data_IF_921827564218
#
_entry.id   IF_921827564218
#
_cell.length_a   1.000
_cell.length_b   1.000
_cell.length_c   1.000
_cell.angle_alpha   90.00
_cell.angle_beta   90.00
_cell.angle_gamma   90.00
#
_symmetry.space_group_name_H-M   'P 1'
#
loop_
_entity.id
_entity.type
_entity.pdbx_description
1 polymer ?
#
# COMPACT_ATOMS: atom_id res chain seq x y z
N UNK A 1 0.44 5.58 8.81
CA UNK A 1 0.08 5.65 10.44
C UNK A 1 1.18 4.97 11.13
N UNK A 2 2.22 4.09 10.75
CA UNK A 2 2.86 2.98 11.66
C UNK A 2 3.96 4.87 12.12
N UNK A 3 4.52 5.15 11.01
CA UNK A 3 5.79 6.36 11.05
C UNK A 3 4.75 7.21 12.23
N UNK A 4 3.82 7.85 12.24
CA UNK A 4 3.02 8.68 12.73
C UNK A 4 3.37 8.34 14.36
N UNK A 5 2.75 7.08 14.27
CA UNK A 5 2.61 6.03 15.45
C UNK A 5 4.01 6.57 16.44
N UNK A 6 5.14 6.04 15.62
CA UNK A 6 6.10 6.00 16.11
C UNK A 6 6.58 7.67 16.47
N UNK A 7 6.14 8.30 15.56
CA UNK A 7 6.62 9.91 15.95
C UNK A 7 6.39 10.25 17.53
N UNK A 8 4.95 9.93 17.54
CA UNK A 8 4.10 10.27 18.81
C UNK A 8 4.62 9.48 19.85
N UNK A 9 5.22 8.19 19.85
CA UNK A 9 6.32 7.45 20.86
C UNK A 9 7.16 8.04 21.19
N UNK A 10 7.97 8.29 20.49
CA UNK A 10 9.43 9.32 20.10
C UNK A 10 9.21 10.75 21.20
N UNK A 11 7.75 11.32 20.75
CA UNK A 11 7.53 12.76 21.65
C UNK A 11 7.27 12.46 23.22
N UNK A 12 6.64 10.99 23.79
CA UNK A 12 6.23 10.78 24.73
C UNK A 12 7.08 10.49 25.41
N UNK A 13 8.42 9.41 24.77
CA UNK A 13 9.67 9.19 25.53
C UNK A 13 10.48 10.43 26.08
N UNK A 14 10.42 11.45 25.27
CA UNK A 14 11.22 12.43 25.30
C UNK A 14 10.57 13.22 26.57
N UNK A 15 9.27 13.15 26.75
CA UNK A 15 8.21 13.99 28.13
C UNK A 15 8.68 12.95 29.06
N UNK A 16 8.46 12.03 29.55
CA UNK A 16 8.79 10.69 30.38
C UNK A 16 10.32 11.13 30.49
N UNK A 17 10.83 11.03 30.18
CA UNK A 17 12.76 11.34 30.42
C UNK A 17 12.54 12.61 31.07
N UNK A 18 12.13 13.87 30.39
CA UNK A 18 12.30 15.52 31.57
C UNK A 18 11.22 15.66 32.28
N UNK A 19 10.54 13.98 32.61
CA UNK A 19 9.65 14.13 34.09
C UNK A 19 10.17 13.36 34.94
N UNK A 20 11.24 12.71 34.62
CA UNK A 20 11.71 11.34 35.61
C UNK A 20 13.07 12.47 36.13
N UNK A 21 13.58 13.41 35.30
CA UNK A 21 14.77 14.01 35.52
C UNK A 21 14.28 15.27 36.72
N UNK A 22 13.40 16.00 36.44
CA UNK A 22 12.47 17.12 37.01
C UNK A 22 11.56 17.07 37.92
N UNK A 23 11.19 16.02 38.40
CA UNK A 23 10.29 15.41 39.61
C UNK A 23 10.87 14.55 40.49
N UNK A 24 10.90 14.76 41.73
CA UNK A 24 10.84 14.05 42.91
C UNK A 24 10.55 12.81 43.10
N UNK A 25 11.48 11.93 43.28
CA UNK A 25 11.56 10.55 42.92
C UNK A 25 10.67 9.64 44.11
N UNK A 26 10.56 10.53 45.42
CA UNK A 26 9.41 9.81 46.00
C UNK A 26 7.99 10.22 45.49
N UNK A 27 7.26 8.90 45.20
CA UNK A 27 5.71 8.74 44.95
C UNK A 27 5.38 9.06 43.94
N UNK A 28 6.86 8.62 42.94
CA UNK A 28 6.10 8.55 41.26
C UNK A 28 5.79 7.49 40.51
N UNK A 29 4.30 7.65 40.26
CA UNK A 29 3.91 6.14 39.68
C UNK A 29 4.29 6.57 37.80
N UNK A 30 3.96 5.34 37.01
CA UNK A 30 4.03 5.29 35.84
C UNK A 30 2.96 6.28 35.25
N UNK A 31 1.66 6.13 35.59
CA UNK A 31 0.43 7.01 35.10
C UNK A 31 1.10 8.52 35.50
N UNK A 32 1.55 8.96 36.61
CA UNK A 32 2.01 10.13 36.25
C UNK A 32 3.04 10.51 35.91
N UNK A 33 3.65 10.00 35.50
CA UNK A 33 5.04 10.25 34.34
C UNK A 33 4.31 10.30 32.57
N UNK A 34 3.56 9.17 32.22
CA UNK A 34 2.75 8.50 31.28
C UNK A 34 2.36 9.83 30.61
N UNK A 35 2.05 10.38 29.46
CA UNK A 35 1.01 11.29 29.11
C UNK A 35 1.20 11.03 27.24
N UNK A 36 -0.74 10.48 27.45
CA UNK A 36 -0.97 10.01 26.00
C UNK A 36 -0.93 10.94 25.03
N UNK A 37 -1.41 12.47 25.36
CA UNK A 37 -1.51 13.44 24.23
C UNK A 37 -0.71 13.37 23.30
N UNK A 38 0.83 13.03 23.12
CA UNK A 38 1.75 12.93 21.95
C UNK A 38 1.32 12.41 20.94
N UNK A 39 0.96 10.97 21.70
CA UNK A 39 0.67 10.02 20.57
C UNK A 39 -0.89 10.25 19.61
N UNK A 40 -1.37 10.73 20.96
CA UNK A 40 -3.07 11.03 20.09
C UNK A 40 -3.04 12.30 19.09
N UNK A 41 -1.80 13.50 19.35
CA UNK A 41 -1.99 14.12 18.72
C UNK A 41 -1.57 13.80 17.14
N UNK A 42 -0.61 12.94 17.21
CA UNK A 42 0.05 12.36 15.98
C UNK A 42 -0.74 11.76 15.07
N UNK A 43 -1.44 11.41 15.88
CA UNK A 43 -2.73 9.85 15.10
C UNK A 43 -4.00 11.03 15.01
N UNK A 44 -4.15 12.01 15.17
CA UNK A 44 -5.37 12.83 14.62
C UNK A 44 -4.79 13.98 13.60
N UNK A 45 -3.62 14.25 13.83
CA UNK A 45 -2.22 14.91 12.70
C UNK A 45 -2.92 13.88 10.99
N UNK A 46 -2.29 12.79 11.46
CA UNK A 46 -2.37 12.09 10.59
C UNK A 46 -3.52 11.62 9.24
N UNK A 47 -4.97 11.48 10.40
CA UNK A 47 -6.64 11.59 9.73
C UNK A 47 -6.43 12.61 9.34
N UNK A 48 -6.40 13.85 9.98
CA UNK A 48 -6.92 15.03 9.48
C UNK A 48 -6.08 16.13 8.53
N UNK A 49 -4.38 15.58 8.43
CA UNK A 49 -3.68 16.60 7.27
C UNK A 49 -3.08 15.57 6.22
N UNK A 50 -3.23 14.43 6.43
CA UNK A 50 -2.60 13.48 5.49
C UNK A 50 -3.03 13.54 4.20
N UNK A 51 -2.54 13.85 2.74
CA UNK A 51 -3.10 13.72 1.58
C UNK A 51 -3.67 11.97 1.51
N UNK A 52 -3.28 10.87 1.80
CA UNK A 52 -3.81 9.99 1.55
C UNK A 52 -5.01 9.83 2.72
N UNK A 53 -5.20 10.43 3.80
CA UNK A 53 -6.42 10.45 4.89
C UNK A 53 -7.17 10.59 3.91
N UNK A 54 -8.02 10.23 3.07
CA UNK A 54 -9.43 11.15 2.60
C UNK A 54 -10.93 10.18 2.83
N UNK A 55 -11.86 11.83 2.65
CA UNK A 55 -13.23 10.55 2.93
C UNK A 55 -13.36 9.35 2.16
N UNK A 56 -13.88 8.62 2.62
CA UNK A 56 -14.15 7.43 1.96
C UNK A 56 -15.79 7.75 1.36
N UNK A 57 -15.89 6.58 -0.59
CA UNK A 57 -16.98 6.82 -0.81
C UNK A 57 -17.73 6.22 -0.32
N UNK A 58 -19.18 6.12 -0.20
CA UNK A 58 -19.86 5.68 0.39
C UNK A 58 -21.37 5.51 -0.15
N UNK A 59 -21.02 5.50 -1.47
CA UNK A 59 -22.59 5.92 -2.39
C UNK A 59 -23.19 4.45 -2.34
N UNK A 60 -21.94 2.93 -2.71
CA UNK A 60 -22.47 2.00 -2.09
C UNK A 60 -21.21 1.01 -1.95
N UNK A 61 -21.58 -0.17 -1.15
CA UNK A 61 -20.61 -1.23 -0.66
C UNK A 61 -19.41 -1.10 -1.91
N UNK A 62 -19.40 -1.50 -3.28
CA UNK A 62 -18.64 -1.52 -4.26
C UNK A 62 -17.67 -0.15 -4.49
N UNK A 63 -17.83 0.95 -4.43
CA UNK A 63 -17.50 2.36 -4.47
C UNK A 63 -16.56 2.36 -3.28
N UNK A 64 -17.04 1.80 -1.82
CA UNK A 64 -16.51 1.65 -0.50
C UNK A 64 -15.14 0.41 -0.94
N UNK A 65 -14.94 -0.57 -1.51
CA UNK A 65 -14.53 -1.16 -1.93
C UNK A 65 -13.33 -0.93 -2.97
N UNK A 66 -13.58 -0.18 -4.01
CA UNK A 66 -12.90 0.55 -4.80
C UNK A 66 -12.21 1.54 -4.25
N UNK A 67 -12.30 2.33 -3.42
CA UNK A 67 -12.17 3.34 -2.65
C UNK A 67 -10.44 3.19 -2.09
N UNK A 68 -10.64 1.97 -1.27
CA UNK A 68 -10.15 1.16 -0.71
C UNK A 68 -8.50 0.29 -1.23
N UNK A 69 -8.83 -0.12 -2.00
CA UNK A 69 -7.92 -0.42 -3.20
C UNK A 69 -7.56 0.33 -4.13
N UNK A 70 -7.42 2.07 -4.16
CA UNK A 70 -6.99 2.40 -4.85
C UNK A 70 -5.33 3.13 -4.48
N UNK A 71 -4.51 2.74 -5.47
CA UNK A 71 -3.03 2.82 -5.54
C UNK A 71 -3.08 4.60 -6.42
N UNK A 72 -2.54 5.70 -5.27
CA UNK A 72 -1.79 6.66 -5.66
C UNK A 72 -0.02 7.04 -6.23
N UNK A 73 0.20 7.71 -6.87
CA UNK A 73 1.69 7.97 -7.23
C UNK A 73 2.05 9.05 -6.31
N UNK A 74 0.83 10.03 -6.07
CA UNK A 74 0.57 11.24 -5.00
C UNK A 74 0.82 11.41 -3.63
N UNK A 75 1.79 11.90 -3.34
CA UNK A 75 1.32 11.95 -1.63
C UNK A 75 3.04 11.70 -1.12
N UNK A 76 3.37 12.06 0.26
CA UNK A 76 4.48 12.11 0.65
C UNK A 76 5.52 10.44 0.39
N UNK A 77 6.55 11.37 -0.19
CA UNK A 77 7.36 9.99 -0.62
C UNK A 77 7.02 9.89 -2.31
N UNK A 78 5.80 10.60 -2.56
CA UNK A 78 5.62 9.82 -3.97
C UNK A 78 5.90 10.87 -5.03
N UNK A 79 5.34 11.33 -6.30
CA UNK A 79 5.41 12.48 -7.39
C UNK A 79 4.75 14.02 -6.86
N UNK A 80 4.98 14.66 -7.31
CA UNK A 80 4.39 16.04 -7.76
C UNK A 80 3.31 15.96 -8.97
N UNK A 81 2.25 16.30 -9.07
CA UNK A 81 1.30 17.12 -11.04
C UNK A 81 2.38 17.35 -11.65
N UNK A 82 3.13 18.10 -11.38
CA UNK A 82 4.37 19.20 -12.07
C UNK A 82 5.18 17.73 -12.34
N UNK A 83 5.56 17.39 -12.14
CA UNK A 83 6.78 16.63 -12.06
C UNK A 83 6.39 15.31 -12.37
N UNK A 84 5.16 14.63 -12.65
CA UNK A 84 4.57 13.54 -13.59
C UNK A 84 4.83 13.64 -15.26
N UNK A 85 5.34 13.38 -15.93
CA UNK A 85 5.58 13.32 -17.34
C UNK A 85 5.25 12.18 -17.58
N UNK A 86 4.89 11.65 -19.02
CA UNK A 86 4.42 10.52 -19.99
C UNK A 86 4.18 9.38 -19.15
N UNK A 87 5.22 9.23 -18.73
CA UNK A 87 6.68 7.64 -18.55
C UNK A 87 5.76 7.49 -17.42
N UNK A 88 5.69 8.06 -16.40
CA UNK A 88 4.77 7.70 -15.24
C UNK A 88 3.95 7.73 -15.07
N UNK A 89 2.69 8.44 -15.71
CA UNK A 89 1.12 8.74 -16.68
C UNK A 89 0.93 6.87 -17.16
N UNK A 90 1.70 6.31 -17.97
CA UNK A 90 1.73 5.53 -19.22
C UNK A 90 1.55 3.58 -18.15
N UNK A 91 1.14 2.87 -19.34
CA UNK A 91 0.59 1.95 -18.67
C UNK A 91 1.93 0.66 -18.78
N UNK A 92 2.72 0.12 -18.17
CA UNK A 92 3.90 -0.27 -18.16
C UNK A 92 3.34 -2.07 -18.42
N UNK A 93 4.07 -2.92 -18.74
CA UNK A 93 3.88 -4.00 -18.79
C UNK A 93 4.34 -5.04 -17.28
N UNK A 94 4.67 -4.08 -16.64
CA UNK A 94 4.46 -5.05 -15.31
C UNK A 94 3.32 -4.62 -14.32
N UNK A 95 2.53 -3.75 -14.73
CA UNK A 95 0.74 -3.64 -14.64
C UNK A 95 0.13 -4.95 -14.65
N UNK A 96 0.52 -5.95 -16.00
CA UNK A 96 -0.34 -7.00 -15.97
C UNK A 96 -0.14 -7.80 -14.43
N UNK A 97 -1.91 -8.31 -14.39
CA UNK A 97 -2.36 -8.96 -13.43
C UNK A 97 -1.66 -8.15 -11.78
N UNK A 98 -1.75 -6.44 -12.04
CA UNK A 98 -1.47 -5.95 -10.86
C UNK A 98 -2.09 -4.39 -10.54
N UNK A 99 -2.26 -4.27 -11.67
CA UNK A 99 -3.19 -2.35 -11.91
C UNK A 99 -3.80 -2.66 -13.21
N UNK A 100 -4.74 -2.35 -12.82
CA UNK A 100 -6.04 -2.19 -14.03
C UNK A 100 -5.79 -0.86 -14.92
N UNK A 101 -5.19 -1.12 -16.10
CA UNK A 101 -4.89 -0.46 -17.34
C UNK A 101 -6.12 0.85 -17.73
N UNK A 102 -7.42 0.75 -16.64
CA UNK A 102 -8.39 1.11 -17.78
C UNK A 102 -9.04 2.10 -16.63
N UNK A 103 -9.13 1.68 -15.07
CA UNK A 103 -9.42 2.72 -14.00
C UNK A 103 -8.33 3.52 -13.95
N UNK A 104 -8.54 4.63 -14.44
CA UNK A 104 -7.83 5.63 -13.56
C UNK A 104 -8.46 7.35 -13.89
N UNK A 105 -8.46 8.37 -13.64
CA UNK A 105 -9.18 9.10 -13.07
C UNK A 105 -8.68 10.26 -14.60
N UNK A 106 -9.85 10.93 -15.71
CA UNK A 106 -9.65 12.19 -16.35
C UNK A 106 -9.02 12.85 -16.00
N UNK A 107 -8.22 13.98 -16.32
CA UNK A 107 -7.65 15.16 -16.23
C UNK A 107 -6.09 15.13 -15.74
N UNK A 108 -6.00 16.12 -14.99
CA UNK A 108 -4.71 16.54 -14.52
C UNK A 108 -3.97 14.88 -13.77
N UNK A 109 -4.68 14.10 -13.01
CA UNK A 109 -4.62 13.27 -12.49
C UNK A 109 -4.89 11.70 -13.19
N UNK A 110 -4.82 12.09 -14.31
CA UNK A 110 -4.55 10.27 -15.35
C UNK A 110 -3.68 9.72 -15.39
N UNK A 111 -3.34 8.63 -15.19
CA UNK A 111 -2.09 7.32 -14.59
C UNK A 111 -1.48 8.03 -13.03
N UNK A 112 -1.70 8.61 -12.54
CA UNK A 112 -1.49 8.97 -11.34
C UNK A 112 -1.99 8.02 -10.17
N UNK A 113 -3.94 8.22 -10.52
CA UNK A 113 -3.78 7.44 -9.11
C UNK A 113 -4.57 6.15 -9.98
N UNK A 114 -4.58 4.61 -9.39
CA UNK A 114 -4.83 3.83 -10.42
C UNK A 114 -5.73 2.56 -9.48
N UNK A 115 -6.57 1.56 -9.91
CA UNK A 115 -6.71 0.58 -8.91
C UNK A 115 -6.16 -0.55 -9.00
N UNK A 116 -5.94 -1.07 -8.40
CA UNK A 116 -5.51 -2.76 -7.47
C UNK A 116 -5.95 -3.53 -7.99
N UNK A 117 -5.39 -4.70 -9.28
CA UNK A 117 -6.26 -5.94 -9.64
C UNK A 117 -6.75 -6.65 -8.42
N UNK A 118 -7.94 -7.24 -9.49
CA UNK A 118 -8.56 -7.98 -8.53
C UNK A 118 -8.31 -8.67 -7.82
N UNK A 119 -7.26 -9.87 -8.37
CA UNK A 119 -6.49 -10.79 -7.70
C UNK A 119 -5.32 -10.69 -7.08
N UNK A 120 -4.78 -9.62 -7.49
CA UNK A 120 -3.57 -9.08 -7.08
C UNK A 120 -3.76 -8.46 -5.19
N UNK A 121 -2.40 -8.30 -4.35
CA UNK A 121 -2.08 -8.25 -3.37
C UNK A 121 -0.85 -7.85 -3.23
N UNK A 122 -0.34 -6.95 -2.39
CA UNK A 122 0.84 -6.16 -2.00
C UNK A 122 1.28 -7.20 -0.76
N UNK A 123 2.84 -7.49 -0.97
CA UNK A 123 3.72 -8.55 0.29
C UNK A 123 4.26 -7.36 1.00
N UNK A 124 4.97 -8.23 2.42
CA UNK A 124 5.02 -7.40 3.30
C UNK A 124 6.48 -6.73 3.42
N UNK A 125 6.94 -6.35 1.25
CA UNK A 125 7.83 -5.64 1.57
C UNK A 125 7.11 -4.01 0.78
N UNK A 126 6.06 -4.47 0.42
CA UNK A 126 5.61 -3.04 0.01
C UNK A 126 4.98 -3.53 -1.70
N UNK A 127 5.74 -4.44 -2.25
CA UNK A 127 4.97 -4.74 -3.36
C UNK A 127 3.93 -5.48 -4.29
N UNK A 128 3.83 -4.76 -5.23
CA UNK A 128 2.28 -5.53 -5.86
C UNK A 128 2.45 -7.08 -6.19
N UNK A 129 1.78 -8.18 -5.97
CA UNK A 129 2.23 -9.08 -6.21
C UNK A 129 0.75 -9.75 -6.80
N UNK A 130 1.06 -10.48 -8.07
CA UNK A 130 -0.20 -11.34 -9.00
C UNK A 130 -0.37 -12.44 -9.19
N UNK A 131 -1.50 -13.71 -8.56
CA UNK A 131 -1.37 -15.18 -8.89
C UNK A 131 -1.22 -16.10 -10.29
N UNK A 132 -0.65 -16.48 -10.37
CA UNK A 132 -0.35 -17.38 -11.42
C UNK A 132 -0.83 -19.02 -10.75
N UNK A 133 -1.12 -19.73 -11.96
CA UNK A 133 -0.93 -20.99 -11.56
C UNK A 133 0.11 -21.59 -12.02
N UNK A 134 1.07 -22.60 -11.52
CA UNK A 134 1.91 -23.15 -12.61
C UNK A 134 1.55 -24.76 -13.48
N UNK A 135 1.96 -24.54 -14.27
CA UNK A 135 1.82 -25.51 -15.60
C UNK A 135 2.66 -26.91 -15.64
N UNK A 136 2.14 -27.82 -15.04
CA UNK A 136 3.02 -29.23 -15.38
C UNK A 136 3.35 -29.38 -16.56
N UNK A 137 4.92 -29.38 -17.10
CA UNK A 137 5.04 -30.40 -18.38
C UNK A 137 5.52 -31.25 -18.37
N UNK A 138 5.51 -32.13 -17.40
CA UNK A 138 5.96 -33.55 -17.32
C UNK A 138 5.91 -34.19 -18.42
N UNK A 139 4.33 -34.26 -18.88
CA UNK A 139 4.53 -34.59 -20.43
C UNK A 139 4.20 -33.84 -21.27
N UNK A 140 5.47 -33.23 -22.71
CA UNK A 140 5.61 -32.03 -23.24
C UNK A 140 4.32 -32.12 -24.26
N UNK A 141 3.41 -33.45 -24.79
CA UNK A 141 2.13 -33.36 -25.41
C UNK A 141 0.95 -33.06 -24.76
N UNK A 142 1.08 -33.20 -24.11
CA UNK A 142 -0.09 -32.71 -22.45
C UNK A 142 0.09 -31.70 -21.23
N UNK A 143 0.72 -30.54 -21.78
CA UNK A 143 0.68 -29.57 -20.39
C UNK A 143 -0.63 -29.47 -20.01
N UNK A 144 -0.47 -29.67 -18.62
CA UNK A 144 -1.20 -29.11 -17.41
C UNK A 144 -1.67 -28.24 -16.52
N UNK A 145 -2.50 -27.37 -16.59
CA UNK A 145 -2.19 -25.88 -15.11
C UNK A 145 -2.72 -26.96 -14.19
N UNK A 146 -1.75 -26.45 -13.07
CA UNK A 146 -2.12 -27.58 -11.80
C UNK A 146 -3.44 -26.42 -11.03
N UNK A 147 -3.07 -26.58 -9.53
CA UNK A 147 -4.30 -25.93 -8.88
C UNK A 147 -3.16 -24.70 -8.17
N UNK A 148 -1.91 -25.19 -8.16
CA UNK A 148 -0.29 -24.69 -7.31
C UNK A 148 -0.48 -22.75 -7.87
N UNK A 149 -1.27 -22.30 -6.54
CA UNK A 149 -1.05 -20.43 -7.43
C UNK A 149 0.09 -19.90 -6.30
N UNK A 150 1.00 -19.46 -7.51
CA UNK A 150 2.13 -19.10 -6.96
C UNK A 150 1.81 -17.49 -6.99
N UNK A 151 2.09 -16.56 -6.19
CA UNK A 151 2.29 -15.21 -6.42
C UNK A 151 3.73 -14.53 -6.79
N UNK A 152 3.29 -13.39 -7.51
CA UNK A 152 4.88 -13.01 -7.79
C UNK A 152 4.80 -11.81 -8.00
N UNK A 153 5.97 -11.60 -7.81
CA UNK A 153 5.94 -9.54 -8.06
C UNK A 153 6.52 -9.56 -9.81
N UNK A 154 6.70 -8.51 -10.19
CA UNK A 154 6.73 -7.89 -11.66
C UNK A 154 8.57 -8.62 -11.91
N UNK A 155 9.36 -8.82 -11.41
CA UNK A 155 10.65 -8.61 -11.21
C UNK A 155 10.63 -10.65 -11.12
N UNK A 156 10.38 -11.04 -10.11
CA UNK A 156 9.73 -12.51 -10.43
C UNK A 156 8.95 -13.07 -11.37
N UNK A 157 8.30 -12.47 -11.90
CA UNK A 157 7.79 -12.91 -13.08
C UNK A 157 8.56 -12.71 -14.02
N UNK A 158 9.55 -11.51 -14.88
CA UNK A 158 10.26 -11.84 -15.81
C UNK A 158 11.26 -13.10 -15.94
N UNK A 159 11.35 -13.71 -14.87
CA UNK A 159 12.04 -14.98 -15.48
C UNK A 159 10.82 -16.15 -15.53
N UNK A 160 9.68 -15.93 -15.91
CA UNK A 160 8.81 -17.06 -16.18
C UNK A 160 7.95 -16.78 -17.92
N UNK A 161 7.85 -17.55 -18.49
CA UNK A 161 6.66 -17.56 -19.69
C UNK A 161 5.54 -17.14 -19.50
N UNK A 162 4.53 -16.24 -19.59
CA UNK A 162 3.19 -16.10 -18.39
C UNK A 162 2.68 -16.22 -20.03
N UNK A 163 1.65 -16.86 -19.52
CA UNK A 163 0.02 -16.57 -20.96
C UNK A 163 -0.97 -16.65 -20.01
N UNK A 164 -1.68 -15.72 -20.72
CA UNK A 164 -3.39 -15.41 -20.40
C UNK A 164 -4.28 -16.65 -20.20
N UNK A 165 -5.33 -17.02 -19.09
CA UNK A 165 -6.34 -18.06 -18.91
C UNK A 165 -6.64 -19.15 -20.24
N UNK A 166 -6.69 -17.75 -21.05
CA UNK A 166 -7.28 -18.53 -22.50
C UNK A 166 -6.26 -18.89 -23.85
N UNK A 167 -5.30 -18.89 -23.57
CA UNK A 167 -4.53 -19.67 -24.69
C UNK A 167 -4.11 -20.81 -24.25
N UNK A 168 -4.09 -21.28 -25.71
CA UNK A 168 -4.16 -23.11 -25.90
C UNK A 168 -2.16 -23.47 -25.04
N UNK A 169 -2.84 -24.34 -24.57
CA UNK A 169 -1.31 -24.84 -23.85
C UNK A 169 -0.37 -25.80 -24.95
#
# INVERSE_FOLDING_TARGET
LQNQYRIGLARLERVVRERMTTQDLEGISPQSLINIKPVTAAVKEFFGSSQLSQFMDQNNPLGELTHKRRLSALGPGGLSRERAGFEVRDVHYSHYGRMCPIETPEGPNIGLINSLATYARINEYGFVEAPYRKIDKTDPKNPVVTDEVVYMTADEEDNYHVAQASEPL
#
